data_IF_635295317504
#
_entry.id   IF_635295317504
#
_cell.length_a   1.000
_cell.length_b   1.000
_cell.length_c   1.000
_cell.angle_alpha   90.00
_cell.angle_beta   90.00
_cell.angle_gamma   90.00
#
_symmetry.space_group_name_H-M   'P 1'
#
loop_
_entity.id
_entity.type
_entity.pdbx_description
1 polymer ?
#
# COMPACT_ATOMS: atom_id res chain seq x y z
N UNK A 1 1.43 1.89 8.92
CA UNK A 1 0.15 1.78 9.46
C UNK A 1 -0.22 1.67 10.63
N UNK A 2 0.94 2.27 11.91
CA UNK A 2 0.69 2.10 12.96
C UNK A 2 0.50 3.54 13.52
N UNK A 3 0.10 4.62 12.44
CA UNK A 3 -0.50 6.31 13.11
C UNK A 3 -1.47 6.44 11.98
N UNK A 4 -2.36 7.66 12.44
CA UNK A 4 -3.82 7.84 11.60
C UNK A 4 -3.15 8.22 10.27
N UNK A 5 -4.17 7.19 9.37
CA UNK A 5 -4.03 7.19 7.91
C UNK A 5 -5.78 7.95 7.66
N UNK A 6 -6.36 8.73 8.34
CA UNK A 6 -7.64 9.16 7.16
C UNK A 6 -6.93 10.10 5.99
N UNK A 7 -8.07 10.34 4.68
CA UNK A 7 -7.38 10.73 3.45
C UNK A 7 -5.88 10.24 2.92
N UNK A 8 -5.24 9.14 3.25
CA UNK A 8 -3.87 9.03 3.01
C UNK A 8 -3.85 7.29 2.42
N UNK A 9 -2.84 6.86 1.50
CA UNK A 9 -2.54 6.22 1.10
C UNK A 9 -0.75 6.15 1.10
N UNK A 10 -0.72 4.54 1.86
CA UNK A 10 0.75 4.05 1.98
C UNK A 10 1.55 3.07 0.70
N UNK A 11 2.45 3.58 0.30
CA UNK A 11 2.89 3.13 -1.15
C UNK A 11 4.43 2.75 -0.49
N UNK A 12 4.65 1.61 -0.70
CA UNK A 12 5.63 0.82 -0.09
C UNK A 12 6.08 0.01 -1.10
N UNK A 13 7.48 0.48 -1.42
CA UNK A 13 8.97 0.07 -1.86
C UNK A 13 8.98 -1.28 -1.31
N UNK A 14 8.93 -2.38 -1.93
CA UNK A 14 8.95 -3.52 -1.48
C UNK A 14 10.56 -4.13 -2.04
N UNK A 15 11.16 -3.70 -3.40
CA UNK A 15 11.82 -4.11 -4.49
C UNK A 15 11.41 -5.08 -5.21
N UNK A 16 9.71 -5.14 -5.30
CA UNK A 16 8.93 -5.96 -6.08
C UNK A 16 9.41 -7.73 -5.75
N UNK A 17 9.64 -7.60 -4.49
CA UNK A 17 10.00 -8.94 -4.13
C UNK A 17 8.81 -10.33 -4.02
N UNK A 18 9.50 -10.99 -4.81
CA UNK A 18 7.96 -12.22 -4.66
C UNK A 18 8.26 -13.19 -3.44
N UNK A 19 9.66 -13.34 -2.66
CA UNK A 19 9.86 -14.05 -1.88
C UNK A 19 9.08 -13.99 -0.26
N UNK A 20 8.80 -13.05 0.26
CA UNK A 20 8.11 -12.55 1.21
C UNK A 20 6.85 -11.75 1.30
N UNK A 21 6.01 -11.97 2.07
CA UNK A 21 4.92 -11.30 2.24
C UNK A 21 5.05 -9.61 3.12
N UNK A 22 4.68 -8.68 2.65
CA UNK A 22 5.13 -7.30 3.50
C UNK A 22 3.68 -6.53 4.04
N UNK A 23 2.81 -7.13 3.66
CA UNK A 23 1.23 -7.05 4.58
C UNK A 23 0.68 -8.12 4.62
N UNK A 24 -0.30 -8.56 5.55
CA UNK A 24 -0.94 -9.78 5.74
C UNK A 24 -2.28 -8.75 6.83
N UNK A 25 -3.08 -9.95 7.38
CA UNK A 25 -4.43 -9.50 8.22
C UNK A 25 -4.74 -8.31 9.28
N UNK A 26 -3.40 -9.06 10.26
CA UNK A 26 -3.62 -8.06 11.51
C UNK A 26 -3.14 -6.44 11.35
N UNK A 27 -2.07 -6.48 10.42
CA UNK A 27 -1.64 -4.85 9.19
C UNK A 27 -2.38 -4.02 8.80
N UNK A 28 -3.30 -5.06 7.80
CA UNK A 28 -4.82 -4.34 7.06
C UNK A 28 -5.90 -4.24 8.10
N UNK A 29 -5.99 -5.10 8.96
CA UNK A 29 -7.08 -5.02 9.90
C UNK A 29 -6.55 -3.35 10.44
N UNK A 30 -5.37 -3.33 11.19
CA UNK A 30 -4.60 -2.13 11.81
C UNK A 30 -5.11 -0.77 11.12
N UNK A 31 -4.58 -1.13 9.58
CA UNK A 31 -4.21 0.26 8.27
C UNK A 31 -5.73 0.63 8.33
N UNK A 32 -7.23 -0.27 8.37
CA UNK A 32 -8.55 0.17 8.05
C UNK A 32 -8.93 0.72 9.50
N UNK A 33 -8.67 0.26 10.47
CA UNK A 33 -8.78 0.81 11.87
C UNK A 33 -8.60 1.98 12.06
N UNK A 34 -6.93 2.84 11.39
CA UNK A 34 -6.87 3.51 11.80
C UNK A 34 -7.02 4.69 10.41
N UNK A 35 -8.09 4.50 9.69
CA UNK A 35 -8.45 5.01 8.96
C UNK A 35 -7.67 5.32 7.37
N UNK A 36 -6.92 4.51 7.40
CA UNK A 36 -6.22 4.30 6.03
C UNK A 36 -7.08 4.54 4.91
N UNK A 37 -6.72 4.98 3.91
CA UNK A 37 -7.65 5.16 2.99
C UNK A 37 -7.48 3.24 1.67
N UNK A 38 -5.54 3.29 1.76
CA UNK A 38 -5.38 2.21 1.20
C UNK A 38 -4.40 1.90 1.07
N UNK A 39 -3.84 0.69 0.85
CA UNK A 39 -2.41 0.71 0.30
C UNK A 39 -1.57 -0.16 -0.68
N UNK A 40 -0.34 0.47 -1.27
CA UNK A 40 0.06 0.18 -2.48
C UNK A 40 1.38 -1.00 -2.92
N UNK A 41 1.56 -2.04 -2.36
CA UNK A 41 2.85 -2.90 -2.20
C UNK A 41 3.34 -3.33 -3.17
N UNK A 42 4.62 -2.80 -3.86
CA UNK A 42 5.22 -2.96 -4.86
C UNK A 42 6.27 -4.17 -4.31
N UNK A 43 5.35 -5.41 -4.08
CA UNK A 43 5.87 -6.44 -3.67
C UNK A 43 4.59 -7.72 -3.59
N UNK A 44 4.73 -8.44 -2.47
CA UNK A 44 3.76 -9.19 -2.27
C UNK A 44 2.61 -8.91 -1.06
N UNK A 45 1.89 -9.73 -0.93
CA UNK A 45 0.93 -10.38 0.39
C UNK A 45 0.41 -11.08 0.93
N UNK A 46 -0.02 -11.51 2.07
CA UNK A 46 -0.79 -13.16 2.26
C UNK A 46 -2.19 -12.48 2.69
N UNK A 47 -2.96 -13.62 3.32
CA UNK A 47 -3.89 -13.76 4.14
C UNK A 47 -5.07 -12.78 3.15
N UNK A 48 -4.77 -13.80 2.18
CA UNK A 48 -5.71 -12.35 0.99
C UNK A 48 -7.57 -13.05 0.98
N UNK A 49 -8.01 -13.48 2.10
CA UNK A 49 -9.16 -13.74 2.00
C UNK A 49 -9.99 -13.05 3.31
N UNK A 50 -9.05 -12.88 3.95
CA UNK A 50 -9.61 -11.86 5.69
C UNK A 50 -9.17 -10.78 4.76
N UNK A 51 -8.09 -10.32 3.83
CA UNK A 51 -7.61 -9.14 3.42
C UNK A 51 -8.84 -8.21 2.43
N UNK A 52 -9.43 -9.23 1.67
CA UNK A 52 -10.33 -9.27 0.82
C UNK A 52 -11.79 -8.16 1.47
N UNK A 53 -12.00 -9.08 2.70
CA UNK A 53 -13.09 -8.36 3.53
C UNK A 53 -13.24 -7.33 4.51
N UNK A 54 -11.54 -7.16 4.64
CA UNK A 54 -11.24 -5.89 5.25
C UNK A 54 -11.69 -4.47 4.64
N UNK A 55 -12.17 -3.32 4.92
CA UNK A 55 -12.40 -2.28 4.68
C UNK A 55 -11.20 -0.96 4.20
N UNK A 56 -10.49 -1.51 3.49
CA UNK A 56 -9.33 -1.29 2.73
C UNK A 56 -8.72 -1.22 1.62
N UNK A 57 -8.72 0.09 0.62
CA UNK A 57 -7.91 -0.48 -0.55
C UNK A 57 -6.51 -1.28 -0.65
N UNK A 58 -6.54 -2.71 -1.50
CA UNK A 58 -4.90 -2.95 -1.14
C UNK A 58 -4.84 -3.36 -2.57
N UNK A 59 -3.65 -3.00 -3.46
CA UNK A 59 -2.84 -2.97 -4.52
C UNK A 59 -1.42 -3.96 -4.06
N UNK A 60 -1.29 -4.86 -5.15
CA UNK A 60 0.13 -5.91 -4.74
C UNK A 60 0.72 -6.96 -6.32
N UNK A 61 1.46 -6.91 -6.17
CA UNK A 61 2.18 -7.57 -7.18
C UNK A 61 1.69 -9.27 -7.06
N UNK A 62 1.02 -9.68 -5.89
CA UNK A 62 0.47 -10.70 -5.86
C UNK A 62 0.81 -11.34 -3.82
N UNK A 63 1.09 -12.71 -3.99
CA UNK A 63 0.71 -13.27 -2.77
C UNK A 63 1.52 -14.08 -2.47
N UNK A 64 2.30 -14.28 -1.26
CA UNK A 64 3.48 -15.30 -1.00
C UNK A 64 2.83 -15.57 0.66
N UNK A 65 3.07 -16.20 1.15
CA UNK A 65 2.40 -16.89 2.44
C UNK A 65 3.88 -16.61 3.52
N UNK A 66 4.89 -16.42 3.19
CA UNK A 66 6.50 -16.40 3.82
C UNK A 66 6.29 -15.06 4.30
N UNK A 67 6.31 -14.40 5.65
CA UNK A 67 6.02 -13.58 6.18
C UNK A 67 7.69 -13.00 6.16
N UNK A 68 8.14 -11.42 6.17
CA UNK A 68 9.18 -11.21 6.44
C UNK A 68 9.94 -11.31 7.89
N UNK A 69 11.22 -11.10 8.23
CA UNK A 69 11.76 -10.94 9.69
C UNK A 69 11.37 -9.02 9.80
N UNK A 70 11.11 -9.13 11.30
CA UNK A 70 11.21 -7.36 11.17
C UNK A 70 12.45 -7.06 12.23
N UNK A 71 13.50 -6.16 11.30
CA UNK A 71 14.77 -6.25 11.51
C UNK A 71 14.95 -4.43 11.89
N UNK A 72 13.77 -3.77 11.63
CA UNK A 72 13.43 -2.56 12.19
C UNK A 72 14.64 -1.57 10.44
N UNK A 73 14.87 -2.03 9.57
CA UNK A 73 14.90 -1.99 8.02
C UNK A 73 14.26 -1.08 7.52
N UNK A 74 14.69 -0.06 6.67
CA UNK A 74 13.64 0.69 5.47
C UNK A 74 13.62 1.87 5.88
N UNK A 75 13.42 2.72 4.66
CA UNK A 75 13.25 4.35 4.79
C UNK A 75 11.46 4.77 4.70
N UNK A 76 11.47 5.87 6.12
CA UNK A 76 9.88 6.52 5.94
C UNK A 76 10.16 7.81 5.23
N UNK A 77 9.12 8.11 4.18
CA UNK A 77 8.66 9.42 3.43
C UNK A 77 9.95 9.89 2.69
N UNK A 78 10.67 8.89 1.96
CA UNK A 78 11.65 8.91 0.72
C UNK A 78 11.02 9.10 -0.52
N UNK A 79 11.55 9.62 -1.55
CA UNK A 79 10.99 9.09 -3.16
C UNK A 79 11.10 7.84 -3.43
N UNK A 80 10.00 7.39 -4.12
CA UNK A 80 10.36 5.45 -4.38
C UNK A 80 9.83 5.61 -6.00
N UNK A 81 10.41 4.68 -6.64
CA UNK A 81 10.20 4.50 -7.92
C UNK A 81 10.18 3.17 -8.86
N UNK A 82 8.81 2.76 -8.83
CA UNK A 82 8.45 1.40 -9.03
C UNK A 82 7.05 1.92 -10.41
N UNK A 83 6.81 0.61 -11.51
CA UNK A 83 6.15 0.67 -12.46
C UNK A 83 6.02 1.58 -13.34
N UNK A 84 7.53 2.24 -13.31
CA UNK A 84 7.61 3.56 -14.26
C UNK A 84 6.75 5.16 -13.83
N UNK A 85 6.37 5.11 -12.50
CA UNK A 85 6.43 6.02 -11.95
C UNK A 85 7.23 6.14 -10.82
N UNK A 86 7.28 7.84 -10.37
CA UNK A 86 7.89 8.15 -9.39
C UNK A 86 6.55 8.56 -8.39
N UNK A 87 6.99 8.13 -6.87
CA UNK A 87 5.96 8.18 -6.07
C UNK A 87 7.02 9.24 -4.91
N UNK A 88 6.01 10.38 -4.63
CA UNK A 88 6.56 11.35 -3.46
C UNK A 88 5.66 11.47 -2.54
N UNK A 89 6.75 11.47 -1.50
CA UNK A 89 5.74 12.09 -0.03
C UNK A 89 4.93 13.08 -0.53
N UNK A 90 3.58 13.42 -0.17
CA UNK A 90 2.83 14.68 0.02
C UNK A 90 1.88 14.71 -1.58
N UNK A 91 2.42 14.04 -1.76
CA UNK A 91 1.55 13.69 -4.04
C UNK A 91 0.04 13.34 -3.62
N UNK A 92 -0.67 12.93 -4.90
CA UNK A 92 -1.75 12.22 -4.58
C UNK A 92 -1.69 10.97 -5.01
N UNK A 93 -1.74 9.95 -4.59
CA UNK A 93 -2.60 8.60 -5.72
C UNK A 93 -3.75 7.80 -5.69
N UNK A 94 -4.46 7.66 -6.36
CA UNK A 94 -5.61 6.84 -6.69
C UNK A 94 -5.39 5.48 -7.49
N UNK A 95 -6.54 4.81 -6.50
CA UNK A 95 -6.33 2.91 -7.70
C UNK A 95 -7.79 2.87 -7.63
N UNK A 96 -8.10 2.11 -8.45
CA UNK A 96 -9.46 1.13 -8.48
C UNK A 96 -8.88 -0.26 -9.36
N UNK A 97 -9.90 -0.68 -9.65
CA UNK A 97 -9.72 -2.05 -11.04
C UNK A 97 -9.28 -1.70 -12.28
N UNK A 98 -9.17 -0.37 -12.49
CA UNK A 98 -8.42 -0.44 -13.66
C UNK A 98 -6.72 -0.24 -13.33
N UNK A 99 -6.58 0.67 -12.78
CA UNK A 99 -5.35 0.75 -12.33
C UNK A 99 -4.81 1.67 -11.44
N UNK A 100 -4.22 2.26 -11.24
CA UNK A 100 -3.12 3.30 -10.19
C UNK A 100 -2.43 4.33 -11.33
N UNK A 101 -2.79 5.60 -10.27
CA UNK A 101 -2.63 7.13 -11.10
C UNK A 101 -2.11 7.90 -10.18
N UNK A 102 -0.55 8.98 -10.06
CA UNK A 102 -0.55 9.78 -9.37
C UNK A 102 -0.58 11.18 -9.80
N UNK A 103 -1.23 12.11 -9.09
CA UNK A 103 -0.92 13.49 -9.21
C UNK A 103 -0.49 14.07 -8.15
N UNK A 104 0.72 15.63 -8.85
CA UNK A 104 1.46 16.37 -7.36
C UNK A 104 0.20 17.03 -6.62
N UNK A 105 -1.17 17.02 -7.36
CA UNK A 105 -2.16 17.80 -6.99
C UNK A 105 -3.61 17.31 -6.46
N UNK A 106 -4.48 17.58 -5.90
CA UNK A 106 -5.60 16.71 -5.22
C UNK A 106 -6.52 16.78 -6.41
N UNK A 107 -7.10 15.52 -7.41
CA UNK A 107 -8.11 15.29 -8.29
C UNK A 107 -9.25 15.38 -7.42
N UNK A 108 -10.46 16.13 -8.09
CA UNK A 108 -11.59 15.95 -7.58
C UNK A 108 -12.63 14.63 -8.75
N UNK A 109 -13.25 13.99 -8.01
CA UNK A 109 -14.51 13.12 -9.01
C UNK A 109 -15.00 13.96 -10.11
N UNK A 110 -15.34 14.07 -11.00
CA UNK A 110 -16.37 14.97 -11.99
C UNK A 110 -17.36 14.55 -11.01
N UNK A 111 -18.46 15.77 -11.43
CA UNK A 111 -19.85 15.48 -11.08
C UNK A 111 -20.92 14.41 -11.99
#
# INVERSE_FOLDING_TARGET
VGLPGEGRVMVVDGGGSKRNALLGDMLAEKAAANGWSGLIIYGCIRDVDVIRQTQLGVQALGTNPRKTEKRGLGDLNVEVKFGGVVFKPGHYVYADNNGVIVSPEPLSMPA
#
